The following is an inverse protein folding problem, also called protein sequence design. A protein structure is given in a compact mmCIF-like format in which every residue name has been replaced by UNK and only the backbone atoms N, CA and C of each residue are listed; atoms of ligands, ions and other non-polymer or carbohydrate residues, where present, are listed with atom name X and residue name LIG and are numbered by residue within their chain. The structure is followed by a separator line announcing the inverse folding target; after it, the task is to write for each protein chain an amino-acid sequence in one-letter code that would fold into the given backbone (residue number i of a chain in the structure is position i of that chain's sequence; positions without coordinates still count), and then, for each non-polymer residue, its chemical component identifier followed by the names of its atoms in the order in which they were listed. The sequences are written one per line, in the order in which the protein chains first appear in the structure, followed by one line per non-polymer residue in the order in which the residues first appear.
data_IF_969388086947
#
_entry.id   IF_969388086947
#
_cell.length_a   1.000
_cell.length_b   1.000
_cell.length_c   1.000
_cell.angle_alpha   90.00
_cell.angle_beta   90.00
_cell.angle_gamma   90.00
#
_symmetry.space_group_name_H-M   'P 1'
#
loop_
_entity.id
_entity.type
_entity.pdbx_description
1 polymer ?
#
# COMPACT_ATOMS: atom_id res chain seq x y z
N UNK A 1 28.92 5.58 10.37
CA UNK A 1 27.61 6.19 9.62
C UNK A 1 27.70 7.61 8.56
N UNK A 2 27.38 7.72 7.55
CA UNK A 2 26.96 8.68 6.94
C UNK A 2 25.74 9.36 7.10
N UNK A 3 26.15 10.77 7.89
CA UNK A 3 25.37 11.75 8.13
C UNK A 3 25.82 13.44 7.19
N UNK A 4 24.34 14.12 7.52
CA UNK A 4 24.93 15.50 7.33
C UNK A 4 26.25 16.01 7.91
N UNK A 5 26.31 17.13 7.30
CA UNK A 5 27.28 17.83 8.65
C UNK A 5 26.49 18.89 9.71
N UNK A 6 27.42 19.26 10.83
CA UNK A 6 26.16 19.69 11.72
C UNK A 6 25.79 21.34 11.73
N UNK A 7 26.49 21.60 10.59
CA UNK A 7 25.94 22.89 10.01
C UNK A 7 24.73 23.00 8.91
N UNK A 8 24.87 22.20 8.22
CA UNK A 8 23.46 22.13 7.50
C UNK A 8 22.52 21.82 8.26
N UNK A 9 22.75 21.05 9.00
CA UNK A 9 21.14 21.00 10.37
C UNK A 9 21.17 22.30 11.19
N UNK A 10 22.01 22.89 11.29
CA UNK A 10 21.83 24.19 12.26
C UNK A 10 21.11 25.54 11.19
N UNK A 11 21.82 25.35 9.75
CA UNK A 11 21.43 26.39 9.10
C UNK A 11 20.94 25.61 7.32
N UNK A 12 20.19 24.78 7.69
CA UNK A 12 19.71 24.42 6.39
C UNK A 12 19.20 25.28 5.09
N UNK A 13 18.52 26.44 5.39
CA UNK A 13 18.79 27.54 4.11
C UNK A 13 19.86 27.95 3.21
N UNK A 14 20.73 27.85 4.09
CA UNK A 14 22.26 28.33 3.19
C UNK A 14 22.59 26.72 1.91
N UNK A 15 21.96 25.85 1.83
CA UNK A 15 22.51 24.68 1.89
C UNK A 15 21.62 23.89 0.73
N UNK A 16 19.84 24.29 1.09
CA UNK A 16 18.84 23.82 0.24
C UNK A 16 17.88 25.19 -0.56
N UNK A 17 17.81 25.07 -1.81
CA UNK A 17 16.54 26.14 -2.49
C UNK A 17 15.28 25.93 -1.93
N UNK A 18 15.32 25.06 -0.97
CA UNK A 18 13.82 24.75 -0.40
C UNK A 18 13.87 23.80 0.91
N UNK A 19 13.75 24.31 1.73
CA UNK A 19 13.33 23.42 3.14
C UNK A 19 12.09 23.21 3.60
N UNK A 20 11.85 22.00 3.69
CA UNK A 20 10.16 21.42 4.18
C UNK A 20 10.23 20.77 5.61
N UNK A 21 9.48 21.58 6.52
CA UNK A 21 9.33 20.72 7.63
C UNK A 21 8.40 19.77 8.00
N UNK A 22 8.63 18.92 8.92
CA UNK A 22 7.53 17.87 8.71
C UNK A 22 7.30 16.98 10.61
N UNK A 23 6.44 17.71 11.24
CA UNK A 23 6.61 17.21 12.80
C UNK A 23 5.85 15.37 12.11
N UNK A 24 6.81 14.45 12.63
CA UNK A 24 6.19 13.34 12.70
C UNK A 24 5.34 12.93 13.75
N UNK A 25 5.48 13.86 14.67
CA UNK A 25 4.48 13.50 16.11
C UNK A 25 3.33 13.99 15.73
N UNK A 26 3.14 14.80 14.70
CA UNK A 26 1.49 15.45 14.42
C UNK A 26 1.22 14.69 13.08
N UNK A 27 2.00 13.79 12.25
CA UNK A 27 1.86 12.98 11.27
C UNK A 27 0.44 11.97 11.61
N UNK A 28 -0.59 11.48 10.40
CA UNK A 28 -1.59 10.84 10.85
C UNK A 28 -1.38 9.96 9.55
N UNK A 29 -1.79 8.27 9.37
CA UNK A 29 -1.56 8.06 8.50
C UNK A 29 -2.44 8.67 7.08
N UNK A 30 -1.95 8.59 5.84
CA UNK A 30 -2.44 8.54 4.48
C UNK A 30 -2.49 8.04 3.92
N UNK A 31 -3.69 8.34 2.86
CA UNK A 31 -3.98 7.59 1.79
C UNK A 31 -4.30 8.56 0.50
N UNK A 32 -3.36 8.39 -0.66
CA UNK A 32 -3.17 9.24 -1.92
C UNK A 32 -3.98 8.31 -3.38
N UNK A 33 -4.91 9.20 -3.99
CA UNK A 33 -5.18 8.72 -4.47
C UNK A 33 -6.78 9.51 -5.34
N UNK A 34 -7.82 8.91 -6.01
CA UNK A 34 -7.58 7.50 -7.11
C UNK A 34 -6.29 7.35 -7.67
N UNK A 35 -6.45 8.96 -9.03
CA UNK A 35 -6.00 8.65 -10.11
C UNK A 35 -4.51 9.42 -10.33
N UNK A 36 -3.97 9.84 -9.49
CA UNK A 36 -2.08 10.75 -8.94
C UNK A 36 -1.72 10.07 -7.36
N UNK A 37 -0.66 10.43 -7.12
CA UNK A 37 0.13 10.20 -6.26
C UNK A 37 0.37 11.35 -5.13
N UNK A 38 0.09 12.11 -5.88
CA UNK A 38 0.29 13.63 -5.14
C UNK A 38 -1.27 13.78 -4.31
N UNK A 39 -2.51 13.52 -4.59
CA UNK A 39 -3.64 13.69 -3.90
C UNK A 39 -3.79 12.95 -2.91
N UNK A 40 -3.46 13.63 -1.68
CA UNK A 40 -3.12 12.82 -0.72
C UNK A 40 -4.33 13.47 0.62
N UNK A 41 -4.77 11.63 1.10
CA UNK A 41 -5.93 12.42 1.79
C UNK A 41 -5.18 12.23 3.35
N UNK A 42 -5.86 12.50 4.42
CA UNK A 42 -5.35 11.92 6.15
C UNK A 42 -6.66 10.98 5.80
N UNK A 43 -6.07 9.93 6.60
CA UNK A 43 -6.95 8.93 6.67
C UNK A 43 -8.75 9.52 7.42
N UNK A 44 -8.16 10.15 8.40
CA UNK A 44 -9.57 10.27 9.18
C UNK A 44 -10.28 11.47 8.23
N UNK A 45 -10.04 11.89 7.16
CA UNK A 45 -10.86 12.92 6.39
C UNK A 45 -11.37 11.36 5.06
N UNK A 46 -10.52 10.78 4.85
CA UNK A 46 -10.52 9.51 3.53
C UNK A 46 -12.14 9.76 3.28
N UNK A 47 -13.50 9.18 4.23
CA UNK A 47 -14.34 8.83 3.90
C UNK A 47 -15.42 9.88 3.49
N UNK A 48 -15.36 10.71 4.02
CA UNK A 48 -15.91 12.00 3.74
C UNK A 48 -15.80 12.52 1.77
N UNK A 49 -14.24 12.58 1.32
CA UNK A 49 -13.98 12.23 0.58
C UNK A 49 -14.32 11.60 -0.46
N UNK A 50 -14.34 9.95 0.00
CA UNK A 50 -15.17 9.06 -1.07
C UNK A 50 -16.41 9.11 -1.38
N UNK A 51 -17.11 9.90 -0.36
CA UNK A 51 -18.65 10.05 -0.49
C UNK A 51 -18.66 11.53 -1.50
N UNK A 52 -17.81 12.69 -1.20
CA UNK A 52 -18.26 13.96 -1.94
C UNK A 52 -17.85 13.88 -3.46
N UNK A 53 -16.93 12.82 -3.27
CA UNK A 53 -16.16 12.73 -5.15
C UNK A 53 -16.81 11.46 -6.03
N UNK A 54 -17.79 11.05 -4.87
CA UNK A 54 -18.67 9.68 -5.63
C UNK A 54 -17.62 8.49 -5.82
N UNK A 55 -17.08 8.89 -5.84
CA UNK A 55 -15.74 7.01 -5.30
C UNK A 55 -16.35 5.64 -4.83
N UNK A 56 -16.24 4.74 -5.86
CA UNK A 56 -16.70 3.55 -5.07
C UNK A 56 -16.49 3.15 -3.49
N UNK A 57 -16.90 3.43 -2.67
CA UNK A 57 -16.99 3.07 -1.21
C UNK A 57 -16.26 1.04 -1.24
N UNK A 58 -16.74 0.14 -1.95
CA UNK A 58 -16.37 -0.86 -1.62
C UNK A 58 -15.10 -1.08 -2.37
N UNK A 59 -13.95 -1.12 -1.40
CA UNK A 59 -13.09 -1.95 -1.98
C UNK A 59 -12.75 -3.77 -2.93
N UNK A 60 -12.52 -3.67 -3.78
CA UNK A 60 -12.64 -5.32 -4.20
C UNK A 60 -11.39 -5.47 -4.22
N UNK A 61 -10.45 -5.05 -3.79
CA UNK A 61 -8.81 -5.84 -3.98
C UNK A 61 -7.32 -5.02 -3.05
N UNK A 62 -7.30 -5.40 -1.59
CA UNK A 62 -6.29 -5.04 -0.96
C UNK A 62 -5.05 -5.77 -1.47
N UNK A 63 -3.76 -5.17 -1.83
CA UNK A 63 -2.58 -5.05 -2.43
C UNK A 63 -1.50 -5.03 -1.41
N UNK A 64 -0.65 -5.19 -0.65
CA UNK A 64 0.56 -5.38 -0.49
C UNK A 64 1.87 -5.99 -1.07
N UNK A 65 2.88 -5.41 -0.48
CA UNK A 65 4.25 -5.50 -1.02
C UNK A 65 4.71 -4.53 -2.34
N UNK A 66 5.24 -5.30 -3.12
CA UNK A 66 6.06 -4.84 -3.92
C UNK A 66 7.21 -3.89 -4.05
N UNK A 67 8.33 -3.58 -4.57
CA UNK A 67 9.32 -3.00 -4.44
C UNK A 67 9.44 -1.96 -2.70
N UNK A 68 7.93 -1.21 -2.68
CA UNK A 68 8.10 0.02 -2.00
C UNK A 68 8.18 -0.56 -0.89
N UNK A 69 7.13 -1.32 -0.42
CA UNK A 69 6.61 -1.84 0.97
C UNK A 69 6.40 -3.27 1.32
N UNK A 70 7.87 -4.08 1.02
CA UNK A 70 7.65 -5.48 1.02
C UNK A 70 8.83 -5.73 2.08
N UNK A 71 9.27 -5.15 3.02
CA UNK A 71 10.74 -5.38 3.85
C UNK A 71 9.70 -6.03 5.25
N UNK A 72 11.07 -6.56 5.46
CA UNK A 72 10.18 -7.62 6.41
C UNK A 72 10.05 -6.84 7.39
N UNK A 73 9.51 -5.67 8.25
CA UNK A 73 9.45 -4.83 8.49
C UNK A 73 7.82 -4.54 8.58
N UNK A 74 7.77 -4.31 6.87
CA UNK A 74 6.35 -3.78 6.50
C UNK A 74 5.47 -4.86 6.30
N UNK A 75 6.02 -5.99 6.27
CA UNK A 75 5.20 -7.47 6.36
C UNK A 75 4.66 -7.72 7.59
N UNK A 76 5.95 -7.81 9.04
CA UNK A 76 5.42 -7.60 10.08
C UNK A 76 4.68 -7.11 10.89
N UNK A 77 4.23 -5.46 10.41
CA UNK A 77 3.32 -4.88 10.76
C UNK A 77 1.79 -5.52 10.47
N UNK A 78 1.97 -5.43 9.06
CA UNK A 78 0.59 -6.13 8.65
C UNK A 78 0.48 -7.73 8.89
N UNK A 79 1.17 -8.22 9.35
CA UNK A 79 0.71 -9.37 9.94
C UNK A 79 0.56 -9.51 11.27
N UNK A 80 1.00 -8.70 11.97
CA UNK A 80 0.68 -8.05 13.46
C UNK A 80 -0.85 -7.91 13.38
N UNK A 81 -1.37 -7.30 12.24
CA UNK A 81 -3.28 -6.66 12.14
C UNK A 81 -3.79 -8.33 11.42
N UNK A 82 -3.20 -8.71 11.17
CA UNK A 82 -3.64 -10.31 10.12
C UNK A 82 -3.82 -11.09 11.11
N UNK A 83 -3.09 -11.19 12.72
CA UNK A 83 -2.76 -12.14 13.74
C UNK A 83 -4.29 -11.75 14.46
N UNK A 84 -4.43 -10.67 14.56
CA UNK A 84 -5.59 -9.67 15.65
C UNK A 84 -6.96 -9.80 14.62
N UNK A 85 -7.04 -9.77 13.65
CA UNK A 85 -8.20 -10.32 12.69
C UNK A 85 -8.65 -11.86 12.40
N UNK A 86 -7.52 -13.09 12.40
CA UNK A 86 -7.77 -14.22 13.07
C UNK A 86 -8.10 -14.98 14.08
N UNK A 87 -7.46 -13.74 15.25
CA UNK A 87 -7.89 -14.50 16.40
C UNK A 87 -9.14 -13.80 16.88
N UNK A 88 -10.27 -13.20 16.31
CA UNK A 88 -11.70 -12.66 16.33
C UNK A 88 -12.14 -13.47 15.50
N UNK A 89 -11.61 -14.71 14.33
CA UNK A 89 -12.62 -15.25 13.32
C UNK A 89 -12.74 -14.47 12.63
N UNK A 90 -11.91 -13.39 11.73
CA UNK A 90 -12.25 -12.72 10.85
C UNK A 90 -11.49 -13.17 9.33
N UNK A 91 -12.84 -12.82 8.58
CA UNK A 91 -11.58 -13.14 7.19
C UNK A 91 -11.76 -11.61 6.43
N UNK A 92 -10.94 -11.29 5.21
CA UNK A 92 -10.44 -10.44 4.93
C UNK A 92 -12.65 -10.48 3.80
N UNK A 93 -12.57 -8.87 3.53
CA UNK A 93 -13.87 -8.68 3.25
C UNK A 93 -13.43 -8.57 1.21
N UNK A 94 -12.40 -8.17 1.36
CA UNK A 94 -11.65 -8.22 -0.06
C UNK A 94 -10.84 -8.98 -0.55
N UNK A 95 -10.64 -8.86 -1.74
CA UNK A 95 -9.27 -10.19 -2.41
C UNK A 95 -8.27 -9.07 -1.51
N UNK A 96 -7.12 -10.33 -1.18
CA UNK A 96 -5.92 -9.84 -0.75
C UNK A 96 -4.98 -10.37 -1.17
N UNK A 97 -4.01 -9.50 -1.92
CA UNK A 97 -2.80 -10.16 -2.31
C UNK A 97 -1.53 -9.61 -1.36
N UNK A 98 -0.61 -10.30 -1.49
CA UNK A 98 0.72 -10.20 -0.71
C UNK A 98 1.92 -10.53 -1.45
N UNK A 99 2.57 -9.19 -1.75
CA UNK A 99 4.11 -9.66 -2.87
C UNK A 99 5.35 -9.86 -2.00
N UNK A 100 6.11 -10.66 -1.29
CA UNK A 100 7.56 -10.66 -0.64
C UNK A 100 8.16 -9.37 -2.23
N UNK A 101 9.11 -8.95 -1.33
CA UNK A 101 10.33 -8.26 -2.55
C UNK A 101 11.08 -8.71 -3.02
N UNK A 102 11.28 -9.83 -2.24
CA UNK A 102 12.71 -10.89 -2.59
C UNK A 102 12.36 -11.95 -2.16
N UNK A 103 13.07 -13.19 -2.79
CA UNK A 103 13.39 -14.31 -1.95
C UNK A 103 13.76 -14.36 -0.82
N UNK A 104 14.96 -13.46 -0.42
CA UNK A 104 15.77 -14.12 1.39
C UNK A 104 14.36 -13.04 1.81
N UNK A 105 13.53 -11.91 1.77
CA UNK A 105 12.08 -11.97 2.15
C UNK A 105 11.49 -13.30 2.32
N UNK A 106 11.10 -13.33 1.19
CA UNK A 106 9.68 -14.42 1.22
C UNK A 106 10.30 -15.63 2.40
N UNK A 107 11.42 -15.95 2.32
CA UNK A 107 11.50 -16.69 2.98
C UNK A 107 12.40 -17.00 4.36
N UNK A 108 12.75 -15.18 4.50
CA UNK A 108 12.59 -15.17 6.13
C UNK A 108 11.13 -15.07 6.94
N UNK A 109 10.12 -14.45 5.87
CA UNK A 109 8.92 -14.07 6.53
C UNK A 109 8.60 -15.67 6.83
N UNK A 110 8.10 -16.39 5.63
CA UNK A 110 7.72 -17.69 5.81
C UNK A 110 8.33 -18.39 7.09
N UNK A 111 9.48 -18.89 7.00
CA UNK A 111 10.19 -19.06 8.47
C UNK A 111 9.45 -18.69 9.45
N UNK A 112 9.38 -17.42 9.46
CA UNK A 112 8.99 -16.81 10.74
C UNK A 112 7.27 -16.63 11.40
N UNK A 113 6.29 -17.22 9.81
CA UNK A 113 5.59 -17.81 10.01
C UNK A 113 4.47 -16.70 9.65
N UNK A 114 4.77 -15.33 9.18
CA UNK A 114 4.22 -14.46 8.35
C UNK A 114 3.39 -14.52 7.63
N UNK A 115 3.89 -15.73 6.67
CA UNK A 115 3.03 -15.96 5.57
C UNK A 115 1.97 -16.54 5.97
N UNK A 116 1.78 -17.77 6.72
CA UNK A 116 0.65 -18.43 7.33
C UNK A 116 -0.32 -17.32 8.09
N UNK A 117 0.13 -16.13 8.60
CA UNK A 117 -0.62 -15.05 9.43
C UNK A 117 -1.87 -14.69 8.25
N UNK A 118 -1.17 -14.49 7.16
CA UNK A 118 -1.72 -13.84 5.77
C UNK A 118 -2.74 -14.75 5.40
N UNK A 119 -2.33 -15.90 5.13
CA UNK A 119 -3.44 -17.38 4.90
C UNK A 119 -4.65 -17.59 5.53
N UNK A 120 -4.29 -17.52 6.46
CA UNK A 120 -5.84 -17.53 7.72
C UNK A 120 -6.35 -16.67 7.68
N UNK A 121 -6.85 -15.68 7.32
CA UNK A 121 -7.29 -14.56 6.86
C UNK A 121 -8.04 -14.30 5.76
N UNK A 122 -7.34 -15.46 4.77
CA UNK A 122 -7.73 -15.67 3.11
C UNK A 122 -6.75 -14.88 1.98
N UNK A 123 -5.57 -14.41 2.51
CA UNK A 123 -4.49 -13.76 1.87
C UNK A 123 -3.99 -14.55 0.89
N UNK A 124 -3.73 -14.14 0.03
CA UNK A 124 -2.79 -14.98 -1.27
C UNK A 124 -1.50 -14.30 -1.64
N UNK A 125 -1.01 -15.18 -1.22
CA UNK A 125 0.94 -14.60 -1.51
C UNK A 125 0.96 -15.33 -3.10
N UNK A 126 1.79 -13.67 -3.57
CA UNK A 126 2.12 -13.76 -4.99
C UNK A 126 3.44 -14.38 -5.16
N UNK A 127 4.03 -14.62 -6.27
CA UNK A 127 5.61 -14.35 -6.82
C UNK A 127 5.99 -12.77 -6.09
N UNK A 128 7.50 -13.20 -6.12
CA UNK A 128 8.46 -12.10 -5.58
C UNK A 128 8.74 -11.49 -6.87
N UNK A 129 7.90 -10.58 -7.79
CA UNK A 129 8.16 -9.95 -9.01
C UNK A 129 7.20 -8.89 -9.02
N UNK A 130 7.44 -7.52 -9.57
CA UNK A 130 6.25 -6.43 -10.06
C UNK A 130 5.10 -6.71 -9.77
N UNK A 131 4.59 -7.69 -10.75
CA UNK A 131 2.98 -8.41 -10.90
C UNK A 131 2.34 -7.02 -11.04
N UNK A 132 0.85 -6.85 -10.30
CA UNK A 132 0.34 -5.94 -10.59
C UNK A 132 0.51 -4.16 -10.43
N UNK A 133 2.04 -4.21 -9.41
CA UNK A 133 2.41 -3.14 -9.69
C UNK A 133 2.91 -2.47 -11.23
N UNK A 134 2.72 -3.37 -11.94
CA UNK A 134 3.13 -2.73 -13.30
C UNK A 134 2.18 -3.02 -14.43
N UNK A 135 1.21 -3.96 -14.29
CA UNK A 135 -0.27 -4.11 -15.11
C UNK A 135 -0.05 -5.77 -15.03
N UNK A 136 1.19 -6.31 -14.65
CA UNK A 136 1.38 -7.90 -14.89
C UNK A 136 0.43 -8.31 -13.84
N UNK A 137 -0.70 -8.61 -13.78
CA UNK A 137 -1.79 -8.88 -13.10
C UNK A 137 -3.23 -9.44 -14.39
N UNK A 138 -3.25 -10.60 -14.25
CA UNK A 138 -4.55 -10.77 -14.82
C UNK A 138 -5.99 -10.68 -14.11
N UNK A 139 -6.07 -10.10 -13.69
CA UNK A 139 -7.22 -9.47 -12.82
C UNK A 139 -8.54 -10.74 -12.98
N UNK A 140 -9.01 -11.02 -12.18
CA UNK A 140 -10.22 -11.95 -12.20
C UNK A 140 -11.55 -10.81 -11.86
N UNK A 141 -12.10 -10.43 -12.99
CA UNK A 141 -13.16 -9.56 -12.96
C UNK A 141 -14.59 -9.83 -13.99
N UNK A 142 -14.87 -10.19 -13.86
CA UNK A 142 -16.28 -9.99 -15.67
C UNK A 142 -16.82 -8.96 -16.21
N UNK A 143 -16.13 -7.55 -15.51
CA UNK A 143 -16.33 -6.83 -16.61
C UNK A 143 -14.93 -6.08 -16.40
N UNK A 144 -14.45 -6.05 -17.48
CA UNK A 144 -12.73 -5.23 -17.29
C UNK A 144 -12.83 -3.66 -17.46
N UNK A 145 -14.38 -3.38 -17.77
CA UNK A 145 -14.48 -1.35 -17.38
C UNK A 145 -15.60 -0.96 -16.60
N UNK A 146 -15.59 -2.00 -15.39
CA UNK A 146 -16.49 -2.17 -14.40
C UNK A 146 -15.45 -0.90 -13.59
N UNK A 147 -16.34 0.37 -12.80
CA UNK A 147 -15.65 1.26 -12.09
C UNK A 147 -15.91 0.58 -10.35
N UNK A 148 -14.64 0.72 -9.60
CA UNK A 148 -14.24 -0.19 -8.78
C UNK A 148 -13.13 0.79 -8.37
N UNK A 149 -12.93 0.35 -6.74
CA UNK A 149 -11.60 0.55 -5.84
C UNK A 149 -10.68 -0.44 -5.53
N UNK A 150 -9.53 0.10 -5.75
CA UNK A 150 -8.49 -0.74 -5.21
C UNK A 150 -7.36 -0.24 -4.49
N UNK A 151 -6.73 -0.44 -3.61
CA UNK A 151 -5.82 0.02 -2.00
C UNK A 151 -5.06 -1.37 -2.18
N UNK A 152 -3.58 0.02 -2.26
CA UNK A 152 -1.95 -0.48 -2.22
C UNK A 152 -1.09 -0.34 -1.59
N UNK A 153 -0.17 -0.65 -1.31
CA UNK A 153 1.02 -0.18 -0.60
C UNK A 153 2.68 -0.30 -1.84
N UNK A 154 1.81 0.26 -3.03
CA UNK A 154 2.34 0.75 -4.51
C UNK A 154 3.11 1.68 -4.03
N UNK A 155 3.37 2.56 -5.02
CA UNK A 155 3.98 4.14 -5.28
C UNK A 155 2.95 4.81 -6.22
N UNK A 156 2.11 4.16 -7.34
CA UNK A 156 2.04 4.59 -8.42
C UNK A 156 0.59 4.11 -8.80
N UNK A 157 -0.26 5.15 -8.92
CA UNK A 157 -2.23 4.30 -9.37
C UNK A 157 -2.31 5.70 -10.21
N UNK A 158 -1.79 6.14 -11.60
CA UNK A 158 -2.34 6.81 -12.32
C UNK A 158 -2.87 5.54 -13.20
N UNK A 159 -4.11 6.19 -13.94
CA UNK A 159 -5.16 5.58 -14.59
C UNK A 159 -4.80 4.33 -15.65
N UNK A 160 -5.01 2.99 -15.50
CA UNK A 160 -4.74 1.68 -16.17
C UNK A 160 -3.47 1.02 -15.43
N UNK A 161 -2.99 1.70 -14.32
CA UNK A 161 -1.39 1.32 -13.89
C UNK A 161 -1.58 -0.02 -13.30
N UNK A 162 -2.62 -0.48 -12.60
CA UNK A 162 -2.68 -2.23 -12.17
C UNK A 162 -2.81 -3.49 -12.40
N UNK A 163 -4.25 -3.04 -13.68
CA UNK A 163 -5.23 -4.27 -14.03
C UNK A 163 -5.42 -3.28 -15.51
N UNK A 164 -5.06 -2.22 -16.39
CA UNK A 164 -5.51 -1.93 -17.64
C UNK A 164 -7.00 -1.28 -17.78
N UNK A 165 -7.77 -1.14 -16.34
CA UNK A 165 -8.77 -0.46 -16.42
C UNK A 165 -8.92 1.19 -16.24
N UNK A 166 -9.11 2.00 -16.85
CA UNK A 166 -9.37 3.13 -16.65
C UNK A 166 -10.33 3.89 -15.67
N UNK A 167 -11.33 2.97 -15.09
CA UNK A 167 -12.72 3.00 -14.53
C UNK A 167 -12.13 2.68 -12.83
N UNK A 168 -11.01 2.23 -12.82
CA UNK A 168 -10.24 1.27 -11.46
C UNK A 168 -9.57 2.52 -10.64
N UNK A 169 -10.14 2.90 -9.52
CA UNK A 169 -10.07 4.33 -8.78
C UNK A 169 -8.66 3.24 -7.53
N UNK A 170 -7.18 3.68 -7.92
CA UNK A 170 -6.43 3.44 -7.45
C UNK A 170 -5.74 3.94 -5.46
N UNK A 171 -5.70 3.42 -4.58
CA UNK A 171 -5.26 4.20 -3.54
C UNK A 171 -3.77 3.81 -3.49
N UNK A 172 -3.06 4.44 -2.81
CA UNK A 172 -1.85 3.66 -2.28
C UNK A 172 -1.76 4.52 -0.66
N UNK A 173 -1.27 3.52 0.15
CA UNK A 173 -1.03 4.00 1.44
C UNK A 173 0.08 3.01 2.50
#
# INVERSE_FOLDING_TARGET
HLNGDAEVYANPEKYFDQVIEIDLSELEPHVNGPFTPDLAWPISKLKDAVQVNGWPATLEVGLIGSCTNSSYEDLTRAASVARQAASKKLKVKSEYTITPGSEQVRFTVERDGLLNDFEQIGGVVLANACGPCIGQWARHTSDPDKKNTIITSFNRNFAKRNDGNPNTHAFVA
#
